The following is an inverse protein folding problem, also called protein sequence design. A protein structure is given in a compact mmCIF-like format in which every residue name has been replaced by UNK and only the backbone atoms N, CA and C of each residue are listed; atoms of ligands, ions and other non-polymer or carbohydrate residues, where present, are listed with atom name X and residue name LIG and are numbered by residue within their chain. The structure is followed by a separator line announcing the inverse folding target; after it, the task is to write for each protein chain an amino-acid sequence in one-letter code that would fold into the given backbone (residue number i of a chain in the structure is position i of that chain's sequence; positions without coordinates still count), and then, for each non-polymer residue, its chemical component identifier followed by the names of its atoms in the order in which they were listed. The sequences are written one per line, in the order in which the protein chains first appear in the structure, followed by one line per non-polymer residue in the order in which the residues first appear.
data_IF_333591353838
#
_entry.id   IF_333591353838
#
_cell.length_a   1.000
_cell.length_b   1.000
_cell.length_c   1.000
_cell.angle_alpha   90.00
_cell.angle_beta   90.00
_cell.angle_gamma   90.00
#
_symmetry.space_group_name_H-M   'P 1'
#
loop_
_entity.id
_entity.type
_entity.pdbx_description
1 polymer ?
#
# COMPACT_ATOMS: atom_id res chain seq x y z
N UNK A 1 2.23 -9.59 0.18
CA UNK A 1 2.19 -9.08 -1.25
C UNK A 1 3.11 -10.06 -2.33
N UNK A 2 2.40 -10.20 -3.47
CA UNK A 2 2.98 -11.21 -4.47
C UNK A 2 3.72 -10.45 -5.48
N UNK A 3 4.74 -10.65 -5.50
CA UNK A 3 5.83 -10.58 -7.03
C UNK A 3 5.13 -11.05 -8.21
N UNK A 4 5.14 -9.56 -9.50
CA UNK A 4 4.50 -9.83 -10.33
C UNK A 4 3.51 -10.22 -10.95
N UNK A 5 2.17 -9.89 -9.76
CA UNK A 5 1.15 -10.25 -9.78
C UNK A 5 0.27 -8.81 -9.40
N UNK A 6 -0.99 -8.70 -9.87
CA UNK A 6 -2.08 -7.40 -9.49
C UNK A 6 -2.60 -8.48 -7.80
N UNK A 7 -2.09 -7.06 -7.36
CA UNK A 7 -2.92 -7.22 -5.69
C UNK A 7 -3.56 -6.46 -5.19
N UNK A 8 -4.35 -6.63 -4.78
CA UNK A 8 -5.43 -5.77 -3.68
C UNK A 8 -5.26 -6.07 -2.27
N UNK A 9 -5.13 -4.54 -2.05
CA UNK A 9 -4.52 -4.71 -0.53
C UNK A 9 -5.72 -3.96 0.41
N UNK A 10 -6.36 -4.22 1.47
CA UNK A 10 -7.11 -3.94 2.15
C UNK A 10 -6.36 -3.77 3.52
N UNK A 11 -6.49 -2.11 3.62
CA UNK A 11 -5.68 -1.83 5.38
C UNK A 11 -6.77 -1.24 6.16
N UNK A 12 -6.70 -1.55 7.57
CA UNK A 12 -7.20 -0.88 8.41
C UNK A 12 -6.14 -0.20 9.06
N UNK A 13 -6.43 1.43 9.41
CA UNK A 13 -6.08 2.02 9.67
C UNK A 13 -6.50 2.63 11.53
N UNK A 14 -5.42 2.40 12.41
CA UNK A 14 -6.24 2.64 14.01
C UNK A 14 -5.49 4.12 14.72
N UNK A 15 -5.87 4.81 15.30
CA UNK A 15 -5.15 5.44 16.07
C UNK A 15 -5.34 5.11 17.63
N UNK A 16 -4.45 4.11 18.23
CA UNK A 16 -4.10 3.65 19.37
C UNK A 16 -5.64 2.55 18.77
N UNK A 17 -6.49 2.34 19.99
CA UNK A 17 -7.48 1.28 19.75
C UNK A 17 -8.90 1.70 18.92
N UNK A 18 -8.85 2.81 18.38
CA UNK A 18 -9.88 3.42 17.74
C UNK A 18 -9.46 3.16 16.18
N UNK A 19 -9.91 3.35 14.83
CA UNK A 19 -10.10 2.82 13.81
C UNK A 19 -10.07 5.01 13.48
N UNK A 20 -9.32 4.99 12.72
CA UNK A 20 -9.28 6.23 11.77
C UNK A 20 -10.44 6.43 11.04
N UNK A 21 -10.97 7.99 11.13
CA UNK A 21 -12.27 8.18 10.68
C UNK A 21 -11.76 8.74 9.38
N UNK A 22 -11.86 8.45 7.94
CA UNK A 22 -11.78 8.51 6.69
C UNK A 22 -12.71 9.91 5.95
N UNK A 23 -14.14 9.95 6.87
CA UNK A 23 -14.92 10.91 6.40
C UNK A 23 -14.46 12.46 6.06
N UNK A 24 -14.62 12.68 4.79
CA UNK A 24 -13.88 13.97 3.89
C UNK A 24 -12.13 13.93 4.11
N UNK A 25 -11.77 13.02 4.13
CA UNK A 25 -10.29 12.98 3.30
C UNK A 25 -10.13 12.75 1.86
N UNK A 26 -9.43 13.61 1.47
CA UNK A 26 -8.34 13.44 0.37
C UNK A 26 -7.30 12.82 0.32
N UNK A 27 -7.18 13.34 -1.17
CA UNK A 27 -5.34 12.40 -1.00
C UNK A 27 -4.92 11.36 -0.69
N UNK A 28 -5.93 10.41 -0.34
CA UNK A 28 -5.80 9.69 0.52
C UNK A 28 -4.35 8.16 -0.78
N UNK A 29 -3.14 8.30 -0.24
CA UNK A 29 -2.25 7.58 -0.73
C UNK A 29 -1.21 6.25 -0.57
N UNK A 30 -1.28 5.54 -0.87
CA UNK A 30 0.00 4.45 -0.06
C UNK A 30 1.06 4.33 -1.08
N UNK A 31 2.02 4.57 -0.04
CA UNK A 31 3.85 4.38 -0.60
C UNK A 31 4.23 3.24 -0.13
N UNK A 32 5.18 2.98 -1.18
CA UNK A 32 5.58 1.80 -1.38
C UNK A 32 6.77 1.61 -1.91
N UNK A 33 7.81 1.45 -1.14
CA UNK A 33 9.43 1.58 -0.61
C UNK A 33 10.41 0.31 -1.15
N UNK A 34 11.02 0.01 -1.52
CA UNK A 34 11.94 -1.07 -1.84
C UNK A 34 13.42 -0.13 -1.61
N UNK A 35 14.06 0.49 -0.90
CA UNK A 35 15.20 1.62 -1.20
C UNK A 35 16.42 1.06 -1.70
N UNK A 36 16.81 -0.19 -1.04
CA UNK A 36 17.86 -0.95 -1.99
C UNK A 36 17.36 -0.99 -2.97
N UNK A 37 16.84 -1.32 -3.89
CA UNK A 37 16.58 -1.80 -5.15
C UNK A 37 15.99 -0.71 -5.51
N UNK A 38 15.86 0.75 -5.12
CA UNK A 38 15.33 1.33 -5.87
C UNK A 38 14.21 2.06 -6.31
N UNK A 39 13.57 1.50 -6.14
CA UNK A 39 11.59 1.52 -5.90
C UNK A 39 10.72 2.33 -5.36
N UNK A 40 10.31 3.25 -5.80
CA UNK A 40 9.36 3.77 -4.80
C UNK A 40 7.94 4.03 -6.33
N UNK A 41 6.60 3.59 -5.13
CA UNK A 41 5.39 3.79 -6.12
C UNK A 41 4.37 4.26 -5.10
N UNK A 42 3.66 4.92 -5.74
CA UNK A 42 2.32 6.09 -4.67
C UNK A 42 1.36 5.03 -6.03
N UNK A 43 0.01 4.73 -5.01
CA UNK A 43 -1.03 4.08 -5.07
C UNK A 43 -2.12 5.21 -5.04
N UNK A 44 -3.00 5.67 -5.50
CA UNK A 44 -4.28 5.83 -4.91
C UNK A 44 -5.00 4.73 -4.08
N UNK A 45 -6.03 5.46 -3.46
CA UNK A 45 -6.67 4.36 -2.25
C UNK A 45 -7.55 4.95 -1.90
N UNK A 46 -8.71 3.59 -2.53
CA UNK A 46 -10.47 3.92 -1.86
C UNK A 46 -10.57 3.47 -0.87
N UNK A 47 -11.86 4.42 -0.14
CA UNK A 47 -12.42 3.99 1.19
C UNK A 47 -13.71 3.57 1.27
N UNK A 48 -13.36 2.15 1.33
CA UNK A 48 -14.85 0.93 1.09
C UNK A 48 -15.36 0.69 2.83
N UNK A 49 -16.18 0.51 2.76
CA UNK A 49 -17.24 0.06 4.54
C UNK A 49 -16.08 0.52 5.46
N UNK A 50 -15.61 1.56 5.37
CA UNK A 50 -14.66 2.21 6.24
C UNK A 50 -13.02 1.52 6.26
N UNK A 51 -13.06 0.83 5.49
CA UNK A 51 -11.77 0.09 4.98
C UNK A 51 -10.62 0.70 3.63
N UNK A 52 -9.92 0.93 3.97
CA UNK A 52 -8.77 1.62 2.82
C UNK A 52 -8.83 -0.03 1.87
N UNK A 53 -8.81 0.58 0.93
CA UNK A 53 -8.42 -0.65 -0.62
C UNK A 53 -7.76 -0.15 -1.53
N UNK A 54 -6.95 -0.94 -1.84
CA UNK A 54 -5.50 -0.27 -2.96
C UNK A 54 -5.45 -1.62 -3.69
N UNK A 55 -5.29 -0.61 -5.01
CA UNK A 55 -5.23 -2.36 -6.23
C UNK A 55 -3.94 -1.63 -6.59
N UNK A 56 -2.52 -2.68 -6.31
CA UNK A 56 -1.17 -2.73 -6.67
C UNK A 56 -1.09 -3.20 -8.45
N UNK A 57 -1.65 -2.47 -9.26
CA UNK A 57 -1.79 -3.17 -10.87
C UNK A 57 -0.05 -3.95 -10.59
N UNK A 58 0.03 -4.57 -12.32
CA UNK A 58 0.46 -5.40 -12.59
C UNK A 58 1.54 -4.49 -13.11
N UNK A 59 1.58 -3.91 -13.50
CA UNK A 59 2.97 -3.23 -13.98
C UNK A 59 3.64 -2.48 -13.03
N UNK A 60 3.01 -2.28 -11.50
CA UNK A 60 3.75 -1.91 -10.37
C UNK A 60 4.51 -2.87 -9.69
N UNK A 61 3.52 -3.58 -9.74
CA UNK A 61 4.12 -5.18 -9.16
C UNK A 61 5.60 -5.45 -9.51
N UNK A 62 5.36 -5.25 -10.86
CA UNK A 62 6.61 -6.13 -12.21
C UNK A 62 7.70 -5.27 -11.30
N UNK A 63 7.68 -3.85 -10.80
CA UNK A 63 9.05 -3.23 -10.34
C UNK A 63 9.41 -3.95 -9.07
N UNK A 64 8.64 -4.74 -8.05
CA UNK A 64 8.82 -5.50 -6.70
C UNK A 64 9.68 -6.30 -7.35
N UNK A 65 11.27 -6.44 -6.32
CA UNK A 65 11.84 -7.64 -5.76
C UNK A 65 11.09 -8.30 -4.59
N UNK A 66 11.33 -9.52 -4.52
CA UNK A 66 11.15 -10.65 -3.60
C UNK A 66 12.17 -10.17 -2.21
N UNK A 67 11.49 -9.04 -1.55
CA UNK A 67 12.41 -8.16 -0.50
C UNK A 67 11.57 -7.78 0.02
N UNK A 68 11.67 -7.53 1.29
CA UNK A 68 10.39 -7.03 2.06
C UNK A 68 10.29 -5.27 1.89
N UNK A 69 8.90 -4.91 1.92
CA UNK A 69 9.02 -3.30 1.47
C UNK A 69 9.07 -2.56 2.40
N UNK A 70 8.63 -1.09 2.52
CA UNK A 70 8.55 -0.51 3.70
C UNK A 70 7.03 0.20 3.09
N UNK A 71 5.83 0.25 4.08
CA UNK A 71 4.44 0.83 3.32
C UNK A 71 4.55 2.06 4.15
N UNK A 72 3.92 3.01 3.68
CA UNK A 72 3.10 4.32 4.67
C UNK A 72 1.70 4.65 3.92
N UNK A 73 0.63 5.18 4.75
CA UNK A 73 -0.40 6.18 4.07
C UNK A 73 -0.12 7.02 4.34
N UNK A 74 -0.68 8.09 3.69
CA UNK A 74 -0.85 9.39 4.03
C UNK A 74 -2.21 10.08 3.10
N UNK A 75 -2.43 11.28 4.01
CA UNK A 75 -3.82 12.11 3.25
C UNK A 75 -3.82 13.27 4.29
N UNK A 76 -4.91 13.67 3.62
CA UNK A 76 -5.51 14.88 3.66
C UNK A 76 -6.94 15.18 4.27
N UNK A 77 -6.92 15.74 5.71
CA UNK A 77 -7.88 15.55 6.42
C UNK A 77 -9.40 16.53 6.48
N UNK A 78 -10.28 16.69 6.44
CA UNK A 78 -11.58 17.62 6.41
C UNK A 78 -11.01 19.10 6.59
N UNK A 79 -10.44 18.82 7.51
CA UNK A 79 -10.05 20.20 7.61
C UNK A 79 -8.81 20.83 7.06
N UNK A 80 -7.88 19.86 6.12
CA UNK A 80 -6.65 20.22 5.20
C UNK A 80 -5.32 20.13 6.25
N UNK A 81 -5.06 19.59 7.23
CA UNK A 81 -4.35 18.95 8.06
C UNK A 81 -3.83 17.38 7.18
N UNK A 82 -2.81 17.33 6.64
CA UNK A 82 -2.09 16.32 6.30
C UNK A 82 -1.30 15.28 7.08
N UNK A 83 -1.70 13.90 7.34
CA UNK A 83 -1.79 12.79 8.21
C UNK A 83 -0.99 11.76 7.55
N UNK A 84 -0.18 10.88 8.30
CA UNK A 84 0.96 9.93 7.57
C UNK A 84 0.46 8.92 8.89
N UNK A 85 0.74 7.54 8.41
CA UNK A 85 0.84 6.64 9.56
C UNK A 85 2.28 5.88 9.82
N UNK A 86 2.71 5.19 11.04
CA UNK A 86 3.91 4.99 11.12
C UNK A 86 4.28 3.99 9.95
N UNK A 87 5.64 4.19 9.36
CA UNK A 87 6.07 3.18 8.16
C UNK A 87 6.15 1.64 8.75
N UNK A 88 5.42 1.22 8.14
CA UNK A 88 5.28 -0.61 8.35
C UNK A 88 6.45 -1.49 7.53
N UNK A 89 6.95 -2.54 7.47
CA UNK A 89 7.67 -3.83 7.21
C UNK A 89 6.91 -4.37 6.61
N UNK A 90 6.60 -5.12 5.43
CA UNK A 90 5.81 -6.33 4.84
C UNK A 90 6.72 -6.98 3.95
N UNK A 91 6.51 -8.11 3.56
CA UNK A 91 6.98 -9.36 2.42
C UNK A 91 6.52 -8.92 1.44
N UNK A 92 7.53 -9.26 0.30
CA UNK A 92 6.66 -9.47 -0.70
C UNK A 92 7.27 -10.85 -1.20
N UNK A 93 6.33 -11.54 -1.64
CA UNK A 93 6.68 -13.18 -1.63
C UNK A 93 6.63 -13.00 -3.05
N UNK A 94 7.40 -14.33 -3.08
CA UNK A 94 8.44 -14.54 -4.74
C UNK A 94 6.86 -15.22 -5.65
N UNK A 95 6.84 -15.30 -6.79
CA UNK A 95 5.60 -15.81 -7.24
C UNK A 95 6.24 -17.24 -7.36
N UNK A 96 5.56 -18.21 -7.47
CA UNK A 96 5.94 -19.69 -7.35
C UNK A 96 6.05 -20.25 -8.77
N UNK A 97 4.88 -19.46 -9.30
CA UNK A 97 4.68 -19.65 -10.92
C UNK A 97 5.80 -19.54 -11.91
N UNK A 98 6.65 -18.25 -11.24
CA UNK A 98 7.45 -17.67 -12.18
C UNK A 98 8.40 -18.15 -13.13
N UNK A 99 8.85 -19.49 -13.29
CA UNK A 99 9.79 -20.35 -13.37
C UNK A 99 8.82 -21.44 -14.25
N UNK A 100 8.43 -21.67 -15.50
CA UNK A 100 8.21 -23.04 -15.81
C UNK A 100 6.52 -23.19 -15.76
N UNK A 101 5.85 -21.71 -14.96
CA UNK A 101 4.18 -22.05 -15.50
C UNK A 101 4.03 -20.71 -16.16
N UNK A 102 2.66 -20.71 -16.80
CA UNK A 102 1.82 -19.99 -18.10
C UNK A 102 1.09 -19.25 -16.97
#
# INVERSE_FOLDING_TARGET
MIQKMENVLELEITDGTRPVDFTGATNILLAISQKQCGVYIELPVDVQDGKLVCTLPYKSAMRLVSAPCLIQVMWTTATGGKRATAVEQIPVERLIREEGYD
#
